data_IF_435265547598
#
_entry.id   IF_435265547598
#
_cell.length_a   1.000
_cell.length_b   1.000
_cell.length_c   1.000
_cell.angle_alpha   90.00
_cell.angle_beta   90.00
_cell.angle_gamma   90.00
#
_symmetry.space_group_name_H-M   'P 1'
#
loop_
_entity.id
_entity.type
_entity.pdbx_description
1 polymer ?
#
# COMPACT_ATOMS: atom_id res chain seq x y z
N UNK A 1 21.93 18.11 3.45
CA UNK A 1 21.96 16.67 3.53
C UNK A 1 21.34 16.39 2.42
N UNK A 2 22.73 14.41 2.58
CA UNK A 2 22.35 13.89 1.40
C UNK A 2 21.53 12.46 1.84
N UNK A 3 20.34 11.88 1.35
CA UNK A 3 19.74 11.12 1.41
C UNK A 3 19.81 9.80 0.94
N UNK A 4 19.34 8.58 1.88
CA UNK A 4 19.10 7.60 1.24
C UNK A 4 17.99 7.03 1.80
N UNK A 5 16.99 6.54 1.00
CA UNK A 5 15.86 5.70 1.46
C UNK A 5 15.60 4.18 1.46
N UNK A 6 15.84 3.15 2.41
CA UNK A 6 16.00 2.06 2.47
C UNK A 6 15.05 0.98 3.74
N UNK A 7 15.14 0.09 3.50
CA UNK A 7 14.88 -1.22 4.66
C UNK A 7 15.99 -1.45 5.25
N UNK A 8 16.64 -1.42 4.50
CA UNK A 8 18.51 -2.01 5.42
C UNK A 8 18.18 -3.26 6.21
N UNK A 9 17.52 -4.47 5.79
CA UNK A 9 17.23 -5.55 6.14
C UNK A 9 17.91 -6.69 5.94
N UNK A 10 19.44 -7.19 6.28
CA UNK A 10 19.75 -6.77 6.48
C UNK A 10 20.88 -5.37 6.37
N UNK A 11 21.87 -4.90 6.47
CA UNK A 11 22.63 -3.36 6.43
C UNK A 11 23.69 -4.75 5.46
N UNK A 12 23.96 -4.82 4.14
CA UNK A 12 24.81 -5.73 3.37
C UNK A 12 26.10 -5.02 2.59
N UNK A 13 27.01 -5.12 1.98
CA UNK A 13 28.03 -4.64 1.38
C UNK A 13 27.58 -3.55 0.87
N UNK A 14 26.82 -4.05 -0.11
CA UNK A 14 26.09 -2.81 -1.14
C UNK A 14 25.58 -1.73 -0.48
N UNK A 15 24.97 -1.83 0.25
CA UNK A 15 24.38 -0.79 1.39
C UNK A 15 25.01 0.06 1.94
N UNK A 16 26.11 -0.64 1.99
CA UNK A 16 27.83 0.21 2.83
C UNK A 16 28.18 1.11 1.78
N UNK A 17 28.38 0.54 0.34
CA UNK A 17 28.83 1.72 -0.88
C UNK A 17 27.89 2.53 -1.07
N UNK A 18 26.68 2.30 -0.90
CA UNK A 18 25.36 3.37 -1.04
C UNK A 18 25.96 4.63 -0.08
N UNK A 19 26.36 4.18 1.25
CA UNK A 19 26.44 4.97 2.27
C UNK A 19 27.71 5.80 2.18
N UNK A 20 28.34 4.77 1.97
CA UNK A 20 30.00 5.25 1.07
C UNK A 20 30.15 6.83 0.36
N UNK A 21 29.23 6.23 -0.94
CA UNK A 21 28.75 7.41 -1.77
C UNK A 21 28.58 8.81 -1.24
N UNK A 22 27.45 8.23 -0.52
CA UNK A 22 26.67 9.55 0.48
C UNK A 22 27.62 10.27 1.56
N UNK A 23 28.44 9.17 1.82
CA UNK A 23 29.15 9.98 2.48
C UNK A 23 30.69 11.00 1.90
N UNK A 24 31.02 10.62 0.89
CA UNK A 24 31.90 11.10 -0.03
C UNK A 24 31.08 12.88 -0.58
N UNK A 25 30.19 12.55 -1.05
CA UNK A 25 29.60 13.87 -1.16
C UNK A 25 29.56 14.92 0.04
N UNK A 26 28.71 14.10 1.18
CA UNK A 26 28.68 15.04 2.19
C UNK A 26 29.70 15.98 2.88
N UNK A 27 30.90 14.78 2.85
CA UNK A 27 31.97 15.79 2.81
C UNK A 27 32.67 16.80 2.16
N UNK A 28 32.09 16.44 0.71
CA UNK A 28 32.58 17.40 0.09
C UNK A 28 31.84 18.60 0.10
N UNK A 29 30.21 18.65 0.45
CA UNK A 29 29.39 19.21 0.71
C UNK A 29 29.28 20.05 2.31
N UNK A 30 30.31 19.53 2.93
CA UNK A 30 30.20 20.04 4.87
C UNK A 30 29.09 19.83 5.57
N UNK A 31 28.13 18.54 4.72
CA UNK A 31 26.60 18.27 5.29
C UNK A 31 26.99 16.88 5.73
N UNK A 32 25.39 16.04 6.08
CA UNK A 32 25.55 15.10 7.15
C UNK A 32 24.85 13.89 6.04
N UNK A 33 24.63 13.15 6.23
CA UNK A 33 24.11 11.45 5.29
C UNK A 33 22.94 11.55 6.04
N UNK A 34 21.77 10.89 5.72
CA UNK A 34 20.53 10.78 6.64
C UNK A 34 19.81 9.68 5.82
N UNK A 35 19.67 8.80 6.69
CA UNK A 35 19.07 7.19 6.09
C UNK A 35 17.43 7.56 6.70
N UNK A 36 16.69 7.56 6.34
CA UNK A 36 15.29 7.20 6.08
C UNK A 36 14.76 5.61 6.33
N UNK A 37 15.05 5.14 7.05
CA UNK A 37 14.67 3.73 7.27
C UNK A 37 13.08 3.37 7.49
N UNK A 38 12.72 2.64 7.45
CA UNK A 38 11.06 2.29 7.69
C UNK A 38 11.19 1.04 8.85
N UNK A 39 10.22 1.57 9.25
CA UNK A 39 9.95 0.95 11.12
C UNK A 39 8.75 0.20 10.76
N UNK A 40 8.49 -0.98 11.94
CA UNK A 40 7.20 -1.33 11.76
C UNK A 40 7.43 -2.70 10.42
N UNK A 41 6.94 -1.96 9.34
CA UNK A 41 7.07 -2.82 7.82
C UNK A 41 7.79 -2.77 7.08
N UNK A 42 8.17 -3.57 6.21
CA UNK A 42 9.25 -3.24 5.01
C UNK A 42 8.46 -2.95 3.77
N UNK A 43 8.99 -2.48 2.73
CA UNK A 43 8.48 -1.81 1.50
C UNK A 43 7.59 -3.01 0.71
N UNK A 44 7.76 -4.26 1.04
CA UNK A 44 7.09 -5.43 0.70
C UNK A 44 5.81 -5.96 2.01
N UNK A 45 5.73 -4.99 2.56
CA UNK A 45 4.73 -5.00 3.43
C UNK A 45 4.65 -6.36 4.51
N UNK A 46 5.76 -6.56 4.60
CA UNK A 46 6.08 -8.30 5.93
C UNK A 46 7.12 -7.36 6.85
N UNK A 47 7.24 -7.67 8.25
CA UNK A 47 7.84 -7.73 9.56
C UNK A 47 9.61 -8.00 9.09
N UNK A 48 10.38 -7.40 9.49
CA UNK A 48 11.32 -6.43 9.42
C UNK A 48 12.05 -8.26 9.97
N UNK A 49 13.28 -8.96 9.78
CA UNK A 49 14.23 -9.60 9.83
C UNK A 49 14.68 -9.22 11.33
N UNK A 50 15.07 -8.29 11.41
CA UNK A 50 15.66 -7.10 12.65
C UNK A 50 15.02 -6.33 12.79
N UNK A 51 14.93 -5.70 14.53
CA UNK A 51 13.90 -4.69 14.47
C UNK A 51 14.81 -3.42 14.06
N UNK A 52 13.80 -1.81 14.32
CA UNK A 52 14.36 -1.32 13.59
C UNK A 52 15.69 -0.41 14.55
N UNK A 53 16.12 -0.77 15.70
CA UNK A 53 16.70 -0.68 16.26
C UNK A 53 18.02 -0.99 15.90
N UNK A 54 18.47 -2.28 15.54
CA UNK A 54 19.24 -2.80 15.26
C UNK A 54 19.59 -2.16 13.68
N UNK A 55 18.24 -2.53 12.98
CA UNK A 55 18.73 -1.71 11.79
C UNK A 55 19.39 -0.63 11.57
N UNK A 56 19.07 0.50 12.99
CA UNK A 56 19.50 1.76 12.76
C UNK A 56 21.12 1.76 13.45
N UNK A 57 21.36 1.15 14.71
CA UNK A 57 22.83 0.74 14.79
C UNK A 57 23.45 0.07 13.56
N UNK A 58 23.17 -0.93 12.91
CA UNK A 58 23.64 -1.72 11.76
C UNK A 58 24.41 0.14 10.28
N UNK A 59 23.27 1.37 10.22
CA UNK A 59 23.50 1.88 9.57
C UNK A 59 24.37 3.22 9.83
N UNK A 60 24.14 3.20 10.89
CA UNK A 60 25.43 4.18 11.74
C UNK A 60 26.67 4.13 11.87
N UNK A 61 26.91 2.50 12.09
CA UNK A 61 28.00 1.83 11.93
C UNK A 61 28.66 1.51 10.44
N UNK A 62 28.14 1.84 9.61
CA UNK A 62 27.67 2.15 8.22
C UNK A 62 28.69 3.26 7.95
N UNK A 63 28.39 4.30 8.52
CA UNK A 63 28.67 5.56 8.38
C UNK A 63 27.58 6.38 7.62
N UNK A 64 26.49 6.69 8.32
CA UNK A 64 25.50 7.64 8.29
C UNK A 64 25.64 8.36 9.52
N UNK A 65 25.07 9.53 9.44
CA UNK A 65 25.53 10.66 10.65
C UNK A 65 23.92 10.32 11.03
N UNK A 66 22.81 9.80 10.46
CA UNK A 66 21.25 10.16 11.31
C UNK A 66 20.85 9.43 10.56
N UNK A 67 19.73 8.54 11.48
CA UNK A 67 18.64 7.68 10.52
C UNK A 67 17.35 8.45 11.24
N UNK A 68 16.40 8.34 10.14
CA UNK A 68 14.92 8.82 10.43
C UNK A 68 14.04 8.05 10.06
N UNK A 69 13.10 7.50 11.04
CA UNK A 69 12.11 6.55 11.34
C UNK A 69 10.75 7.09 10.12
N UNK A 70 10.82 6.34 8.91
CA UNK A 70 9.80 6.17 8.09
C UNK A 70 8.48 5.22 8.88
N UNK A 71 7.73 6.15 9.39
CA UNK A 71 6.51 5.07 10.64
C UNK A 71 5.29 4.96 9.76
N UNK A 72 4.36 4.08 9.43
CA UNK A 72 2.72 3.81 9.62
C UNK A 72 2.63 3.92 8.00
N UNK A 73 3.72 4.13 7.02
CA UNK A 73 2.97 4.03 5.58
C UNK A 73 2.46 2.55 5.33
N UNK A 74 3.41 1.69 5.52
CA UNK A 74 4.08 0.18 4.92
C UNK A 74 2.72 -1.09 5.33
N UNK A 75 1.93 -0.66 5.97
CA UNK A 75 0.63 -1.65 6.03
C UNK A 75 0.16 -0.84 5.63
N UNK A 76 -0.27 0.28 5.35
CA UNK A 76 -1.51 1.13 4.73
C UNK A 76 -1.40 1.28 3.71
N UNK A 77 0.02 1.24 2.66
CA UNK A 77 -0.31 1.98 1.47
C UNK A 77 0.98 0.83 0.49
N UNK A 78 0.59 1.08 -0.99
CA UNK A 78 1.24 0.74 -1.78
C UNK A 78 2.23 1.28 -2.01
N UNK A 79 3.41 0.94 -2.83
CA UNK A 79 4.58 1.65 -3.15
C UNK A 79 4.36 2.77 -4.17
N UNK A 80 2.82 2.88 -5.07
CA UNK A 80 2.85 3.89 -5.75
C UNK A 80 2.44 4.98 -4.72
N UNK A 81 2.10 4.98 -3.49
CA UNK A 81 1.30 6.24 -3.12
C UNK A 81 3.11 6.55 -2.03
N UNK A 82 3.51 5.52 -1.16
CA UNK A 82 4.47 5.72 -0.49
C UNK A 82 5.79 6.43 -0.97
N UNK A 83 6.28 5.92 -2.26
CA UNK A 83 7.05 7.15 -3.20
C UNK A 83 7.16 8.41 -3.14
N UNK A 84 6.15 9.36 -3.39
CA UNK A 84 5.70 10.26 -3.39
C UNK A 84 5.66 11.27 -1.80
N UNK A 85 5.46 10.57 -0.66
CA UNK A 85 5.63 10.82 0.62
C UNK A 85 6.92 10.95 0.66
N UNK A 86 7.42 9.38 0.75
CA UNK A 86 9.10 9.68 1.06
C UNK A 86 9.75 10.68 0.79
N UNK A 87 9.67 10.51 -0.86
CA UNK A 87 10.36 11.84 -1.44
C UNK A 87 10.13 13.54 -0.94
N UNK A 88 8.85 13.77 -0.70
CA UNK A 88 8.18 14.92 0.27
C UNK A 88 8.78 15.05 1.40
N UNK A 89 8.93 13.86 2.01
CA UNK A 89 8.94 14.15 3.40
C UNK A 89 10.82 14.56 3.49
N UNK A 90 11.56 13.56 3.00
CA UNK A 90 12.98 14.11 2.26
C UNK A 90 13.56 15.43 1.74
N UNK A 91 12.65 16.04 0.86
CA UNK A 91 12.41 17.28 -0.04
C UNK A 91 12.32 18.62 1.51
N UNK A 92 11.29 18.49 2.31
CA UNK A 92 10.84 19.16 3.59
C UNK A 92 12.02 19.35 4.38
N UNK A 93 12.59 18.17 4.27
CA UNK A 93 13.81 17.71 6.07
C UNK A 93 14.95 18.52 5.21
N UNK A 94 14.94 19.29 4.12
CA UNK A 94 16.26 19.76 3.45
C UNK A 94 17.07 18.91 2.98
N UNK A 95 16.60 17.18 2.89
CA UNK A 95 17.85 16.94 1.34
C UNK A 95 17.92 17.55 0.68
N UNK A 96 19.38 17.75 -0.41
CA UNK A 96 19.66 18.16 -1.63
C UNK A 96 20.03 17.41 -2.57
N UNK A 97 20.10 16.34 -1.88
CA UNK A 97 21.01 15.04 -2.64
C UNK A 97 20.41 13.87 -2.41
N UNK A 98 20.42 12.47 -3.30
CA UNK A 98 19.57 11.22 -3.24
C UNK A 98 21.01 10.65 -3.58
N UNK A 99 21.37 9.64 -2.88
CA UNK A 99 21.63 8.15 -3.40
C UNK A 99 21.16 7.33 -3.29
N UNK A 100 21.15 6.28 -4.94
CA UNK A 100 20.58 5.09 -5.46
C UNK A 100 21.77 4.18 -6.11
N UNK A 101 21.16 2.87 -5.97
CA UNK A 101 21.60 1.88 -7.16
C UNK A 101 20.79 1.21 -8.08
N UNK A 102 21.36 1.76 -9.31
CA UNK A 102 21.18 0.91 -10.66
C UNK A 102 21.73 0.52 -11.69
N UNK A 103 21.39 -0.42 -11.81
CA UNK A 103 22.37 -1.22 -13.17
C UNK A 103 22.09 0.04 -14.81
N UNK A 104 21.42 0.73 -14.65
CA UNK A 104 21.28 1.30 -16.02
C UNK A 104 22.00 2.47 -15.82
N UNK A 105 22.47 3.13 -17.05
CA UNK A 105 22.88 5.01 -16.67
C UNK A 105 22.18 5.68 -16.27
N UNK A 106 22.64 6.53 -15.89
CA UNK A 106 21.59 7.43 -15.36
C UNK A 106 20.72 8.56 -16.53
N UNK A 107 21.55 8.53 -17.61
CA UNK A 107 20.76 9.11 -19.04
C UNK A 107 19.83 8.36 -19.35
N UNK A 108 19.97 6.63 -19.00
CA UNK A 108 18.96 5.87 -19.37
C UNK A 108 17.27 5.90 -18.55
N UNK A 109 18.19 6.09 -17.30
CA UNK A 109 16.88 6.67 -15.86
C UNK A 109 15.87 7.90 -16.30
N UNK A 110 17.13 8.94 -16.69
CA UNK A 110 16.41 10.32 -17.12
C UNK A 110 15.03 10.30 -18.42
N UNK A 111 15.62 9.47 -19.41
CA UNK A 111 15.15 9.01 -20.15
C UNK A 111 13.52 8.38 -20.36
N UNK A 112 13.70 7.00 -19.64
CA UNK A 112 12.59 6.36 -19.25
C UNK A 112 11.26 7.10 -18.10
N UNK A 113 12.04 8.40 -17.28
CA UNK A 113 11.11 8.83 -16.27
C UNK A 113 10.34 10.08 -16.93
N UNK A 114 10.88 10.49 -18.06
CA UNK A 114 10.61 12.09 -18.79
C UNK A 114 9.35 11.38 -19.26
N UNK A 115 8.82 9.96 -19.54
CA UNK A 115 7.81 10.35 -20.09
C UNK A 115 6.48 10.18 -18.77
N UNK A 116 6.94 9.68 -17.75
CA UNK A 116 5.89 9.22 -17.12
C UNK A 116 5.96 10.79 -16.12
N UNK A 117 7.23 11.94 -15.87
CA UNK A 117 6.53 12.77 -15.43
C UNK A 117 5.56 13.90 -16.61
N UNK A 118 5.92 13.88 -18.10
CA UNK A 118 5.10 14.47 -18.64
C UNK A 118 3.39 13.90 -18.92
N UNK A 119 3.64 12.79 -18.61
CA UNK A 119 2.20 12.28 -18.71
C UNK A 119 1.12 12.34 -17.39
N UNK A 120 2.07 12.30 -16.23
CA UNK A 120 1.54 12.82 -15.11
C UNK A 120 1.04 10.97 -14.44
N UNK A 121 1.55 9.76 -14.87
CA UNK A 121 1.27 8.72 -14.94
C UNK A 121 2.18 7.68 -14.21
N UNK A 122 2.01 8.16 -12.76
CA UNK A 122 3.55 7.46 -11.65
C UNK A 122 3.45 5.91 -11.49
N UNK A 123 1.83 5.69 -11.25
CA UNK A 123 1.32 4.34 -10.60
C UNK A 123 1.39 3.30 -11.79
N UNK A 124 1.67 3.32 -12.71
CA UNK A 124 1.57 3.07 -14.21
C UNK A 124 2.54 2.53 -14.99
N UNK A 125 4.37 2.33 -14.00
CA UNK A 125 5.00 2.11 -14.78
C UNK A 125 5.19 0.53 -14.83
N UNK A 126 5.75 0.14 -16.27
CA UNK A 126 6.07 -1.02 -16.75
C UNK A 126 6.38 -2.29 -15.99
N UNK A 127 6.23 -3.44 -14.96
CA UNK A 127 7.47 -4.36 -14.71
C UNK A 127 8.42 -4.92 -15.37
N UNK A 128 8.44 -4.80 -16.74
CA UNK A 128 9.29 -5.10 -17.19
C UNK A 128 10.84 -3.97 -17.68
N UNK A 129 10.44 -2.84 -17.41
CA UNK A 129 11.56 -1.54 -17.10
C UNK A 129 12.56 -2.10 -16.26
N UNK A 130 14.08 -1.48 -16.88
CA UNK A 130 14.85 -1.85 -15.66
C UNK A 130 14.98 -1.12 -15.09
N UNK A 131 15.24 -1.89 -13.51
CA UNK A 131 15.81 -0.36 -12.28
C UNK A 131 14.31 0.20 -12.08
N UNK A 132 13.09 -0.11 -12.36
CA UNK A 132 11.66 0.50 -12.31
C UNK A 132 11.74 0.90 -10.81
N UNK A 133 12.06 0.52 -9.98
CA UNK A 133 11.48 1.45 -8.89
C UNK A 133 12.57 2.82 -8.81
N UNK A 134 13.65 2.86 -9.07
CA UNK A 134 14.30 3.94 -9.25
C UNK A 134 13.88 4.47 -10.42
N UNK A 135 13.53 4.64 -11.35
CA UNK A 135 12.55 4.97 -12.36
C UNK A 135 11.52 5.83 -11.63
N UNK A 136 10.30 4.98 -10.91
CA UNK A 136 9.44 6.10 -10.57
C UNK A 136 10.07 7.01 -9.48
N UNK A 137 11.30 6.75 -8.26
CA UNK A 137 11.52 7.33 -7.40
C UNK A 137 12.06 8.88 -7.85
N UNK A 138 12.92 8.69 -9.30
CA UNK A 138 13.28 9.85 -10.27
C UNK A 138 12.60 10.59 -10.24
N UNK A 139 11.49 10.17 -11.42
CA UNK A 139 9.79 10.59 -12.11
C UNK A 139 9.00 11.59 -11.05
N UNK A 140 8.83 10.58 -9.83
CA UNK A 140 8.50 11.68 -8.59
C UNK A 140 8.97 12.74 -7.86
N UNK A 141 10.52 12.54 -8.16
CA UNK A 141 11.55 13.55 -7.54
C UNK A 141 10.97 14.89 -8.59
N UNK A 142 11.25 14.95 -9.76
CA UNK A 142 10.94 15.54 -10.91
C UNK A 142 9.53 16.76 -10.56
N UNK A 143 8.44 15.94 -10.46
CA UNK A 143 7.16 15.92 -10.70
C UNK A 143 7.11 16.64 -9.30
N UNK A 144 7.65 16.31 -8.01
CA UNK A 144 7.69 17.21 -6.37
C UNK A 144 8.67 18.34 -6.31
N UNK A 145 9.57 18.63 -7.43
CA UNK A 145 10.44 19.52 -7.29
C UNK A 145 9.64 20.67 -8.25
N UNK A 146 8.44 20.53 -8.78
CA UNK A 146 7.62 21.64 -9.20
C UNK A 146 6.42 22.20 -8.20
N UNK A 147 6.35 21.09 -7.12
CA UNK A 147 5.16 21.51 -6.42
C UNK A 147 5.48 21.88 -5.21
N UNK A 148 7.17 21.25 -4.83
CA UNK A 148 7.75 22.06 -3.68
C UNK A 148 8.64 22.99 -3.79
N UNK A 149 9.07 23.46 -5.26
CA UNK A 149 9.64 24.84 -5.64
C UNK A 149 11.27 24.07 -5.67
N UNK A 150 11.74 22.66 -5.49
CA UNK A 150 13.15 22.49 -5.47
C UNK A 150 12.65 20.52 -5.29
N UNK A 151 14.05 19.90 -5.91
CA UNK A 151 14.08 18.65 -6.23
C UNK A 151 15.42 18.08 -5.62
N UNK A 152 15.65 16.70 -5.51
CA UNK A 152 16.79 16.22 -4.93
C UNK A 152 17.83 16.07 -6.57
N UNK A 153 19.23 16.50 -6.61
CA UNK A 153 19.79 15.60 -7.45
C UNK A 153 20.09 14.47 -7.02
N UNK A 154 19.84 13.43 -8.08
CA UNK A 154 19.88 11.66 -8.10
C UNK A 154 21.88 11.44 -8.27
N UNK A 155 22.24 10.79 -7.35
CA UNK A 155 23.47 9.75 -7.78
C UNK A 155 23.26 8.92 -8.02
N UNK A 156 23.94 7.98 -9.03
CA UNK A 156 23.53 6.43 -9.26
C UNK A 156 24.87 5.66 -9.06
N UNK A 157 24.89 4.87 -8.52
CA UNK A 157 25.73 3.46 -8.52
C UNK A 157 25.54 2.45 -9.01
N UNK A 158 26.86 1.60 -9.34
CA UNK A 158 26.40 0.45 -9.77
C UNK A 158 25.48 -0.47 -8.73
N UNK A 159 24.23 -1.22 -8.90
CA UNK A 159 24.14 -2.12 -8.00
C UNK A 159 25.52 -3.19 -7.66
N UNK A 160 25.77 -3.63 -6.22
CA UNK A 160 26.73 -4.43 -6.16
C UNK A 160 26.69 -5.86 -5.78
N UNK A 161 27.98 -6.70 -7.05
CA UNK A 161 27.41 -8.07 -6.79
C UNK A 161 28.67 -8.82 -6.19
N UNK A 162 28.38 -10.09 -5.51
CA UNK A 162 29.63 -10.81 -5.10
C UNK A 162 29.98 -12.10 -6.34
N UNK A 163 31.11 -12.08 -6.87
CA UNK A 163 31.18 -12.81 -7.95
C UNK A 163 29.94 -11.80 -9.19
N UNK A 164 29.09 -12.91 -9.92
CA UNK A 164 28.28 -11.92 -10.91
C UNK A 164 26.95 -12.04 -10.34
N UNK A 165 26.62 -11.96 -9.09
CA UNK A 165 25.49 -12.43 -8.36
C UNK A 165 24.93 -10.95 -7.55
N UNK A 166 23.88 -10.46 -7.69
CA UNK A 166 23.35 -9.17 -6.87
C UNK A 166 23.21 -9.37 -5.14
N UNK A 167 23.89 -8.85 -4.47
CA UNK A 167 23.69 -9.51 -3.27
C UNK A 167 22.31 -9.05 -2.68
N UNK A 168 21.78 -9.94 -2.19
CA UNK A 168 20.35 -9.63 -1.88
C UNK A 168 20.07 -10.00 -0.30
N UNK A 169 19.26 -8.96 0.24
CA UNK A 169 18.58 -9.20 1.71
C UNK A 169 17.82 -9.92 2.18
N UNK A 170 16.78 -10.90 1.14
CA UNK A 170 15.81 -11.78 1.10
C UNK A 170 16.85 -12.99 1.16
N UNK A 171 17.90 -13.42 0.03
CA UNK A 171 18.72 -14.74 0.34
C UNK A 171 19.51 -14.33 1.48
N UNK A 172 20.47 -13.44 1.69
CA UNK A 172 20.65 -13.18 3.19
C UNK A 172 19.97 -13.97 4.25
N UNK A 173 18.76 -13.73 4.25
CA UNK A 173 17.97 -13.77 5.41
C UNK A 173 17.09 -15.32 5.13
N UNK A 174 17.16 -15.72 3.97
CA UNK A 174 17.01 -17.32 3.98
C UNK A 174 18.09 -17.84 4.74
N UNK A 175 19.36 -17.75 4.11
CA UNK A 175 20.11 -18.56 4.34
C UNK A 175 20.37 -18.60 5.71
N UNK A 176 20.24 -17.63 6.59
CA UNK A 176 20.56 -17.95 8.17
C UNK A 176 18.79 -18.41 8.73
N UNK A 177 18.12 -18.29 8.24
CA UNK A 177 16.84 -19.01 8.54
C UNK A 177 17.15 -20.67 8.39
N UNK A 178 17.41 -21.17 6.84
CA UNK A 178 17.98 -22.45 6.60
C UNK A 178 18.93 -23.24 7.50
N UNK A 179 19.81 -22.31 8.06
CA UNK A 179 21.10 -22.45 8.71
C UNK A 179 20.98 -22.38 10.55
N UNK A 180 19.81 -22.47 10.62
CA UNK A 180 19.04 -22.55 11.82
C UNK A 180 19.81 -21.27 13.05
N UNK A 181 19.50 -19.82 12.17
CA UNK A 181 20.17 -19.11 12.69
C UNK A 181 21.89 -18.75 12.61
N UNK A 182 22.24 -19.92 12.48
CA UNK A 182 23.84 -19.76 12.22
C UNK A 182 23.63 -18.37 11.23
N UNK A 183 25.23 -17.41 11.25
CA UNK A 183 25.10 -16.75 10.20
C UNK A 183 26.30 -17.40 9.35
N UNK A 184 26.26 -18.42 8.17
CA UNK A 184 27.14 -19.03 7.39
C UNK A 184 28.32 -18.16 7.03
N UNK A 185 29.48 -18.80 6.59
CA UNK A 185 30.50 -18.14 5.50
C UNK A 185 30.03 -16.98 4.60
N UNK A 186 28.88 -17.80 3.95
CA UNK A 186 28.76 -17.59 2.18
C UNK A 186 28.13 -16.20 2.70
N UNK A 187 27.11 -16.08 3.53
CA UNK A 187 26.39 -14.87 4.19
C UNK A 187 27.36 -14.05 4.89
N UNK A 188 28.59 -14.09 5.59
CA UNK A 188 30.03 -13.25 6.46
C UNK A 188 30.31 -12.59 5.26
N UNK A 189 30.56 -13.21 4.37
CA UNK A 189 31.13 -12.56 3.32
C UNK A 189 30.79 -11.62 2.38
N UNK A 190 29.35 -11.52 2.67
CA UNK A 190 28.31 -10.28 2.30
C UNK A 190 28.11 -9.27 3.43
N UNK A 191 28.26 -9.04 4.75
CA UNK A 191 28.41 -8.44 5.44
C UNK A 191 29.30 -7.67 5.72
N UNK A 192 29.18 -6.26 6.35
CA UNK A 192 30.14 -5.78 7.32
C UNK A 192 30.07 -6.88 8.68
N UNK A 193 31.23 -6.48 9.01
CA UNK A 193 31.48 -6.73 10.26
C UNK A 193 30.73 -6.45 11.33
N UNK A 194 30.94 -5.12 11.61
CA UNK A 194 29.85 -4.45 12.58
C UNK A 194 27.78 -4.60 12.66
N UNK A 195 26.97 -5.51 11.33
CA UNK A 195 26.17 -6.49 10.89
C UNK A 195 26.41 -7.64 11.31
N UNK A 196 27.78 -8.52 11.66
CA UNK A 196 27.74 -9.57 11.64
C UNK A 196 27.40 -9.42 13.07
N UNK A 197 27.92 -8.92 14.05
CA UNK A 197 27.97 -8.56 15.50
C UNK A 197 27.07 -7.98 15.84
N UNK A 198 26.20 -7.16 15.18
CA UNK A 198 24.89 -6.87 15.56
C UNK A 198 24.11 -8.31 15.52
N UNK A 199 23.75 -8.54 14.29
CA UNK A 199 23.09 -9.88 14.01
C UNK A 199 23.17 -11.12 14.67
N UNK A 200 24.41 -11.27 15.56
CA UNK A 200 24.57 -12.38 16.15
C UNK A 200 24.31 -12.01 17.71
N UNK A 201 24.06 -10.51 18.23
CA UNK A 201 23.55 -9.97 19.45
C UNK A 201 21.71 -10.49 19.39
N UNK A 202 21.40 -9.73 18.29
CA UNK A 202 19.63 -9.97 18.09
C UNK A 202 19.45 -11.48 18.09
N UNK A 203 20.49 -12.39 17.58
CA UNK A 203 20.05 -13.88 17.12
C UNK A 203 20.08 -14.31 18.70
N UNK A 204 21.13 -14.10 19.23
CA UNK A 204 21.42 -14.63 20.20
C UNK A 204 20.37 -14.30 22.07
N UNK A 205 19.83 -13.00 21.72
CA UNK A 205 18.55 -12.09 22.15
C UNK A 205 17.64 -13.03 22.33
N UNK A 206 17.24 -13.71 20.77
CA UNK A 206 15.99 -14.36 20.39
C UNK A 206 15.24 -13.46 19.44
N UNK A 207 15.38 -12.36 18.92
CA UNK A 207 14.56 -11.21 18.57
C UNK A 207 14.83 -11.78 16.74
N UNK A 208 15.07 -12.50 16.22
CA UNK A 208 14.92 -12.54 15.03
C UNK A 208 14.14 -14.27 14.61
N UNK A 209 13.88 -14.38 14.03
CA UNK A 209 13.15 -13.41 12.68
C UNK A 209 12.27 -12.34 13.66
N UNK A 210 11.78 -10.93 12.91
CA UNK A 210 10.86 -10.51 13.27
C UNK A 210 9.54 -11.62 12.72
N UNK A 211 8.50 -11.61 13.59
CA UNK A 211 7.27 -12.20 13.14
C UNK A 211 5.89 -11.25 13.18
N UNK A 212 5.24 -11.89 12.43
CA UNK A 212 3.61 -11.62 12.78
C UNK A 212 2.94 -11.55 13.96
N UNK A 213 1.79 -10.83 14.08
CA UNK A 213 0.90 -11.37 15.43
C UNK A 213 0.24 -12.35 14.78
N UNK A 214 0.27 -13.48 14.48
CA UNK A 214 -0.67 -14.63 14.32
C UNK A 214 -1.87 -14.67 15.12
N UNK A 215 -1.89 -14.24 16.56
CA UNK A 215 -2.83 -14.34 17.07
C UNK A 215 -4.10 -13.38 16.36
N UNK A 216 -3.60 -12.09 16.67
CA UNK A 216 -4.35 -11.13 16.25
C UNK A 216 -4.71 -11.30 14.95
N UNK A 217 -4.07 -11.59 13.86
CA UNK A 217 -4.31 -11.98 12.58
C UNK A 217 -5.08 -12.78 11.92
N UNK A 218 -4.91 -14.42 12.94
CA UNK A 218 -5.99 -15.06 12.53
C UNK A 218 -7.25 -15.02 13.37
N UNK A 219 -6.99 -14.68 14.63
CA UNK A 219 -8.26 -14.23 15.25
C UNK A 219 -9.53 -13.17 14.48
N UNK A 220 -9.06 -12.00 14.04
CA UNK A 220 -10.05 -11.18 13.23
C UNK A 220 -10.36 -11.89 11.56
N UNK A 221 -9.14 -12.34 11.31
CA UNK A 221 -9.64 -13.30 9.62
C UNK A 221 -10.90 -14.06 10.10
N UNK A 222 -10.70 -15.01 11.19
CA UNK A 222 -11.92 -16.21 11.30
C UNK A 222 -12.80 -15.53 11.91
N UNK A 223 -12.88 -14.41 13.13
CA UNK A 223 -13.89 -13.65 13.23
C UNK A 223 -15.04 -12.60 12.96
N UNK A 224 -14.01 -11.74 12.33
CA UNK A 224 -14.40 -10.79 11.30
C UNK A 224 -15.77 -11.35 10.64
N UNK A 225 -17.05 -10.50 10.51
CA UNK A 225 -18.19 -10.46 9.39
C UNK A 225 -17.96 -10.05 8.23
N UNK A 226 -18.71 -10.77 7.38
CA UNK A 226 -18.30 -10.40 5.66
C UNK A 226 -18.03 -8.92 5.28
N UNK A 227 -19.01 -7.53 6.11
CA UNK A 227 -19.17 -6.19 6.07
C UNK A 227 -17.59 -5.46 7.10
N UNK A 228 -17.70 -6.42 7.81
CA UNK A 228 -16.21 -6.14 8.88
C UNK A 228 -15.59 -6.23 8.17
N UNK A 229 -15.21 -7.71 7.46
CA UNK A 229 -13.78 -7.17 7.18
C UNK A 229 -13.64 -6.64 5.72
N UNK A 230 -14.47 -6.14 4.83
CA UNK A 230 -14.76 -5.22 3.55
C UNK A 230 -14.68 -3.82 4.27
N UNK A 231 -14.62 -3.44 5.46
CA UNK A 231 -14.04 -2.16 5.86
C UNK A 231 -12.49 -2.04 5.75
N UNK A 232 -12.03 -2.78 6.27
CA UNK A 232 -10.63 -3.31 5.86
C UNK A 232 -9.54 -2.90 4.49
N UNK A 233 -8.73 -1.86 4.55
CA UNK A 233 -8.19 -1.74 3.53
C UNK A 233 -7.42 -3.22 2.53
N UNK A 234 -7.39 -2.60 1.20
CA UNK A 234 -6.67 -3.23 0.45
C UNK A 234 -7.21 -4.71 0.56
N UNK A 235 -8.81 -5.50 0.98
CA UNK A 235 -9.31 -6.15 0.75
C UNK A 235 -10.61 -5.63 0.26
N UNK A 236 -10.73 -6.24 -1.52
CA UNK A 236 -12.39 -6.29 -2.04
C UNK A 236 -12.94 -7.25 -1.39
N UNK A 237 -14.07 -7.27 -2.52
CA UNK A 237 -15.87 -8.26 -2.39
C UNK A 237 -15.31 -9.78 -2.46
N UNK A 238 -14.03 -10.01 -3.67
CA UNK A 238 -13.54 -11.67 -3.57
C UNK A 238 -12.98 -12.14 -3.02
N UNK A 239 -11.34 -10.93 -2.25
CA UNK A 239 -11.12 -11.74 -1.42
C UNK A 239 -11.78 -11.51 0.24
N UNK A 240 -13.07 -11.19 0.52
CA UNK A 240 -13.67 -11.17 1.75
C UNK A 240 -14.49 -12.60 1.39
N UNK A 241 -14.77 -12.73 0.26
CA UNK A 241 -15.64 -14.29 0.29
C UNK A 241 -14.62 -15.16 0.18
N UNK A 242 -13.04 -15.79 -0.54
CA UNK A 242 -12.54 -16.20 -0.38
C UNK A 242 -11.63 -16.53 1.37
N UNK A 243 -11.66 -15.27 2.16
CA UNK A 243 -11.33 -15.31 3.27
C UNK A 243 -12.57 -15.90 4.06
N UNK A 244 -13.83 -15.63 3.96
CA UNK A 244 -15.16 -16.39 4.62
C UNK A 244 -15.09 -17.95 4.53
N UNK A 245 -14.68 -18.27 3.35
CA UNK A 245 -14.71 -19.77 2.74
C UNK A 245 -13.75 -20.82 3.15
N UNK A 246 -12.50 -20.13 3.16
CA UNK A 246 -11.31 -20.33 4.29
C UNK A 246 -11.39 -20.92 5.10
N UNK A 247 -12.16 -19.86 6.12
CA UNK A 247 -12.52 -20.69 7.56
C UNK A 247 -12.41 -22.24 8.17
N UNK A 248 -11.64 -22.36 8.84
CA UNK A 248 -11.15 -21.35 9.93
C UNK A 248 -9.85 -21.98 9.68
N UNK A 249 -8.83 -20.35 9.80
CA UNK A 249 -7.68 -20.78 9.51
C UNK A 249 -6.96 -20.87 11.31
N UNK A 250 -5.86 -22.10 11.03
CA UNK A 250 -4.93 -22.08 12.09
C UNK A 250 -3.51 -21.73 11.86
N UNK A 251 -3.29 -21.24 10.51
CA UNK A 251 -1.70 -20.75 10.27
C UNK A 251 -1.49 -19.68 9.10
N UNK A 252 -0.93 -18.99 8.83
CA UNK A 252 -1.22 -17.77 7.97
C UNK A 252 -1.33 -18.86 6.65
N UNK A 253 -0.26 -19.49 6.32
CA UNK A 253 0.04 -19.94 4.72
C UNK A 253 -1.76 -20.43 4.51
N UNK A 254 -2.71 -20.98 4.78
CA UNK A 254 -4.06 -20.82 4.18
C UNK A 254 -4.55 -19.75 3.80
N UNK A 255 -4.69 -18.99 4.74
CA UNK A 255 -5.11 -17.27 4.46
C UNK A 255 -4.47 -16.85 3.73
N UNK A 256 -3.06 -17.15 3.41
CA UNK A 256 -2.39 -16.26 2.14
C UNK A 256 -2.83 -16.86 0.84
N UNK A 257 -3.11 -17.83 1.08
CA UNK A 257 -3.69 -18.89 0.13
C UNK A 257 -5.19 -18.51 -0.68
N UNK A 258 -6.12 -18.11 0.33
CA UNK A 258 -7.68 -17.80 0.03
C UNK A 258 -7.20 -16.35 -0.88
N UNK A 259 -5.84 -15.44 -0.28
CA UNK A 259 -6.22 -14.35 -1.18
C UNK A 259 -5.55 -14.99 -2.32
N UNK A 260 -4.41 -15.63 -2.13
CA UNK A 260 -4.29 -16.32 -3.98
C UNK A 260 -4.95 -16.27 -5.18
N UNK A 261 -6.12 -17.07 -4.53
CA UNK A 261 -7.45 -17.32 -5.05
C UNK A 261 -8.47 -16.07 -5.51
N UNK A 262 -8.96 -15.41 -5.04
CA UNK A 262 -8.54 -14.49 -5.46
C UNK A 262 -8.11 -13.37 -6.14
N UNK A 263 -7.18 -13.65 -6.73
CA UNK A 263 -6.29 -12.99 -7.53
C UNK A 263 -5.02 -11.95 -6.96
N UNK A 264 -4.82 -12.73 -5.94
CA UNK A 264 -3.83 -11.55 -5.01
C UNK A 264 -2.55 -11.53 -5.60
N UNK A 265 -1.69 -10.41 -5.99
CA UNK A 265 -0.21 -10.86 -5.77
C UNK A 265 0.55 -11.12 -4.93
N UNK A 266 1.71 -11.70 -4.49
CA UNK A 266 2.73 -11.73 -3.11
C UNK A 266 2.61 -10.13 -2.50
N UNK A 267 3.12 -9.22 -2.81
CA UNK A 267 2.90 -7.99 -2.66
C UNK A 267 1.95 -7.57 -1.84
N UNK A 268 0.74 -7.70 -2.61
CA UNK A 268 -0.90 -7.05 -2.38
C UNK A 268 -1.17 -7.95 -0.97
N UNK A 269 -1.06 -9.59 -1.52
CA UNK A 269 -1.26 -10.41 0.04
C UNK A 269 -0.57 -10.13 1.01
N UNK A 270 0.43 -9.71 1.56
CA UNK A 270 1.39 -9.28 2.52
C UNK A 270 0.64 -7.97 2.95
N UNK A 271 0.54 -6.61 2.18
CA UNK A 271 -0.57 -5.44 2.26
C UNK A 271 -1.78 -6.16 3.04
N UNK A 272 -2.53 -6.43 2.58
CA UNK A 272 -3.94 -7.01 2.72
C UNK A 272 -3.84 -7.81 4.08
N UNK A 273 -2.88 -8.88 4.42
CA UNK A 273 -2.58 -9.50 6.09
C UNK A 273 -2.16 -8.67 6.97
N UNK A 274 -1.49 -7.57 6.53
CA UNK A 274 -0.91 -6.44 7.38
C UNK A 274 -2.22 -5.68 7.78
N UNK A 275 -3.00 -5.08 6.73
CA UNK A 275 -4.18 -4.55 7.30
C UNK A 275 -4.45 -4.98 8.06
N UNK A 276 -5.26 -6.77 8.10
CA UNK A 276 -5.94 -7.19 8.75
C UNK A 276 -5.22 -7.19 10.06
N UNK A 277 -4.23 -7.21 10.06
CA UNK A 277 -3.28 -7.88 11.56
C UNK A 277 -3.42 -6.40 12.45
N UNK A 278 -3.04 -5.66 11.73
CA UNK A 278 -3.08 -3.69 12.44
C UNK A 278 -5.09 -2.99 12.82
N UNK A 279 -5.52 -3.93 12.05
CA UNK A 279 -7.11 -2.96 11.86
C UNK A 279 -7.12 -2.04 11.08
N UNK A 280 -6.27 -2.05 10.06
CA UNK A 280 -6.41 -0.89 9.15
C UNK A 280 -7.66 -0.61 8.17
N UNK A 281 -8.71 0.31 8.50
CA UNK A 281 -9.51 0.38 7.75
C UNK A 281 -9.27 1.31 6.34
N UNK A 282 -9.87 1.56 5.45
CA UNK A 282 -10.01 2.06 4.19
C UNK A 282 -10.31 3.39 4.40
N UNK A 283 -11.24 3.55 5.51
CA UNK A 283 -11.17 4.81 5.61
C UNK A 283 -10.04 5.44 6.66
N UNK A 284 -9.09 5.19 7.10
CA UNK A 284 -7.96 5.40 7.80
C UNK A 284 -6.86 6.13 6.38
N UNK A 285 -6.63 4.47 5.64
CA UNK A 285 -5.97 5.11 4.49
C UNK A 285 -6.63 5.97 3.54
N UNK A 286 -8.27 6.28 3.04
CA UNK A 286 -8.27 7.46 2.58
C UNK A 286 -8.06 8.73 2.70
N UNK A 287 -8.30 9.15 4.21
CA UNK A 287 -7.65 9.96 4.98
C UNK A 287 -6.21 10.44 4.88
N UNK A 288 -5.88 9.57 5.00
CA UNK A 288 -3.78 9.32 4.70
C UNK A 288 -3.80 10.35 3.43
N UNK A 289 -4.17 9.40 2.35
CA UNK A 289 -4.07 9.66 1.12
C UNK A 289 -4.49 11.18 0.86
N UNK A 290 -5.88 11.73 1.06
CA UNK A 290 -6.51 13.13 1.60
C UNK A 290 -5.57 14.03 2.27
N UNK A 291 -4.89 13.67 2.93
CA UNK A 291 -4.32 14.36 3.81
C UNK A 291 -2.55 14.93 2.69
N UNK A 292 -1.96 14.05 2.26
CA UNK A 292 -0.89 14.22 1.29
C UNK A 292 -1.78 14.93 -0.29
N UNK A 293 -2.22 14.80 -0.51
CA UNK A 293 -3.23 15.40 -1.69
C UNK A 293 -3.48 16.65 -1.62
N UNK A 294 -3.97 16.68 -0.56
CA UNK A 294 -4.48 18.25 0.13
C UNK A 294 -2.90 19.12 0.10
N UNK A 295 -1.76 18.96 0.43
CA UNK A 295 -0.16 19.07 0.18
C UNK A 295 0.44 18.79 -1.03
N UNK A 296 -0.42 18.49 -1.97
CA UNK A 296 -0.10 18.20 -3.04
C UNK A 296 1.24 17.42 -3.70
N UNK A 297 1.15 16.75 -2.42
CA UNK A 297 2.37 15.47 -2.85
C UNK A 297 1.45 14.49 -3.62
N UNK A 298 0.91 13.78 -3.68
CA UNK A 298 -0.12 12.90 -4.11
C UNK A 298 0.03 13.27 -5.84
N UNK A 299 0.36 12.55 -6.80
CA UNK A 299 0.35 12.99 -8.32
C UNK A 299 -0.38 12.48 -8.67
N UNK A 300 -1.24 13.19 -9.59
CA UNK A 300 -2.76 13.28 -10.09
C UNK A 300 -3.23 12.21 -10.67
N UNK A 301 -2.33 11.30 -11.13
CA UNK A 301 -3.29 9.69 -11.49
C UNK A 301 -3.50 8.83 -10.25
N UNK A 302 -2.92 9.16 -8.78
CA UNK A 302 -3.36 8.56 -7.84
C UNK A 302 -4.19 9.43 -6.94
N UNK A 303 -5.10 9.80 -7.33
CA UNK A 303 -5.86 11.00 -6.35
C UNK A 303 -7.02 9.79 -6.46
N UNK A 304 -7.98 10.45 -5.02
CA UNK A 304 -8.92 9.45 -4.77
C UNK A 304 -10.01 10.09 -5.62
N UNK A 305 -10.20 10.95 -6.34
CA UNK A 305 -11.52 11.29 -7.22
C UNK A 305 -10.26 10.21 -8.43
N UNK A 306 -9.81 10.54 -8.86
CA UNK A 306 -9.53 9.48 -10.29
C UNK A 306 -10.16 8.25 -10.23
N UNK A 307 -9.86 7.38 -8.63
CA UNK A 307 -10.72 5.70 -8.37
C UNK A 307 -12.33 6.38 -8.54
N UNK A 308 -12.62 7.39 -8.28
CA UNK A 308 -14.29 7.58 -8.06
C UNK A 308 -14.59 7.79 -9.14
N UNK A 309 -14.14 8.95 -10.32
CA UNK A 309 -14.74 8.99 -11.68
C UNK A 309 -14.01 7.86 -12.39
N UNK A 310 -13.31 7.17 -12.17
CA UNK A 310 -13.22 5.88 -12.87
C UNK A 310 -14.13 4.75 -13.35
N UNK A 311 -14.90 4.73 -11.56
CA UNK A 311 -15.83 3.87 -11.20
C UNK A 311 -17.06 4.63 -12.08
N UNK A 312 -17.42 5.54 -11.69
CA UNK A 312 -18.42 6.29 -12.53
C UNK A 312 -18.47 6.39 -14.24
N UNK A 313 -17.34 6.26 -14.67
CA UNK A 313 -17.34 6.55 -15.87
C UNK A 313 -17.43 5.16 -16.50
N UNK A 314 -16.92 4.01 -15.89
CA UNK A 314 -17.40 2.57 -16.80
C UNK A 314 -18.23 2.60 -16.34
N UNK A 315 -19.56 2.70 -14.84
CA UNK A 315 -20.38 2.57 -14.45
C UNK A 315 -21.09 3.16 -15.96
N UNK A 316 -21.20 4.39 -15.90
CA UNK A 316 -22.16 5.20 -17.49
C UNK A 316 -22.02 4.03 -18.30
N UNK A 317 -20.65 4.02 -18.79
CA UNK A 317 -20.76 3.79 -20.22
C UNK A 317 -21.32 1.94 -20.06
N UNK A 318 -20.77 1.32 -19.38
CA UNK A 318 -21.48 -0.16 -19.47
C UNK A 318 -23.08 0.00 -19.39
N UNK A 319 -23.37 1.28 -18.67
CA UNK A 319 -25.30 1.40 -19.14
C UNK A 319 -25.42 1.54 -20.37
N UNK A 320 -24.92 2.24 -21.02
CA UNK A 320 -24.80 2.43 -22.79
C UNK A 320 -24.29 1.41 -23.93
N UNK A 321 -24.22 0.19 -23.23
CA UNK A 321 -24.08 -0.97 -23.89
C UNK A 321 -22.42 -1.54 -24.24
N UNK A 322 -21.22 -0.24 -23.57
CA UNK A 322 -20.08 -0.57 -23.77
C UNK A 322 -19.52 -1.95 -22.94
N UNK A 323 -18.26 -2.61 -23.21
CA UNK A 323 -17.40 -3.49 -22.41
C UNK A 323 -16.58 -2.92 -21.29
N UNK A 324 -16.96 -2.97 -20.17
CA UNK A 324 -16.32 -2.66 -19.55
C UNK A 324 -14.60 -2.42 -19.58
N UNK A 325 -13.81 -3.31 -19.99
CA UNK A 325 -13.00 -3.21 -20.00
C UNK A 325 -12.12 -2.25 -21.57
N UNK A 326 -12.88 -2.29 -22.09
CA UNK A 326 -12.72 -0.89 -23.35
C UNK A 326 -13.57 0.27 -23.31
N UNK A 327 -14.27 0.41 -21.72
CA UNK A 327 -14.50 2.08 -21.01
C UNK A 327 -13.51 1.83 -20.19
N UNK A 328 -12.44 1.02 -19.32
CA UNK A 328 -11.28 1.22 -18.56
C UNK A 328 -10.15 1.71 -19.61
N UNK A 329 -10.18 1.56 -20.50
CA UNK A 329 -9.00 1.70 -21.69
C UNK A 329 -9.32 3.13 -21.92
N UNK A 330 -10.48 3.49 -22.82
CA UNK A 330 -10.99 4.60 -22.45
C UNK A 330 -10.85 5.89 -21.60
N UNK A 331 -10.78 5.73 -20.79
CA UNK A 331 -10.77 6.13 -18.84
C UNK A 331 -9.15 6.66 -18.76
N UNK A 332 -8.47 5.23 -19.18
CA UNK A 332 -7.04 5.68 -19.50
C UNK A 332 -6.20 6.18 -20.30
N UNK A 333 -7.01 6.19 -21.63
CA UNK A 333 -6.29 7.51 -22.30
C UNK A 333 -6.93 8.85 -22.59
N UNK A 334 -7.41 9.11 -21.36
CA UNK A 334 -8.27 10.26 -20.85
C UNK A 334 -9.27 11.03 -21.37
N UNK A 335 -10.26 10.54 -21.61
CA UNK A 335 -11.32 10.72 -22.08
C UNK A 335 -12.25 11.49 -21.17
N UNK A 336 -12.91 12.19 -21.48
CA UNK A 336 -13.63 13.61 -20.83
C UNK A 336 -14.80 12.84 -20.27
N UNK A 337 -14.83 13.09 -19.05
CA UNK A 337 -16.03 12.55 -17.99
C UNK A 337 -17.61 14.09 -18.66
N UNK A 338 -18.13 13.14 -18.94
CA UNK A 338 -19.08 14.32 -18.66
C UNK A 338 -20.23 14.43 -17.59
N UNK A 339 -20.46 13.35 -17.04
CA UNK A 339 -21.46 14.15 -15.68
C UNK A 339 -20.29 13.55 -14.14
N UNK A 340 -20.17 14.31 -13.07
CA UNK A 340 -19.66 14.13 -12.30
C UNK A 340 -20.34 12.91 -11.47
N UNK A 341 -19.07 12.05 -10.84
CA UNK A 341 -19.46 10.77 -10.23
C UNK A 341 -20.83 11.28 -8.61
N UNK A 342 -21.33 11.10 -8.14
CA UNK A 342 -21.86 11.16 -7.58
C UNK A 342 -21.47 10.19 -6.47
N UNK A 343 -21.76 11.42 -5.14
CA UNK A 343 -20.84 10.72 -4.04
C UNK A 343 -21.92 10.57 -2.80
N UNK A 344 -22.93 10.52 -3.17
CA UNK A 344 -24.27 9.92 -2.51
C UNK A 344 -25.17 9.49 -3.60
N UNK A 345 -25.28 7.84 -3.07
CA UNK A 345 -26.65 7.08 -3.86
C UNK A 345 -27.47 6.67 -2.95
N UNK A 346 -28.76 6.50 -2.78
CA UNK A 346 -29.91 6.34 -2.11
C UNK A 346 -30.70 4.85 -2.68
N UNK A 347 -29.77 3.92 -2.28
CA UNK A 347 -30.63 2.29 -2.53
C UNK A 347 -31.51 2.06 -1.70
N UNK A 348 -32.98 1.50 -2.53
CA UNK A 348 -34.14 0.50 -2.00
C UNK A 348 -33.45 -0.63 -1.12
N UNK A 349 -33.92 -1.17 0.02
CA UNK A 349 -33.92 -2.18 0.69
C UNK A 349 -35.36 -3.10 0.89
N UNK A 350 -34.90 -4.16 0.96
CA UNK A 350 -36.06 -5.20 1.01
C UNK A 350 -36.80 -5.42 3.06
N UNK A 351 -37.50 -4.60 3.04
CA UNK A 351 -37.78 -5.22 4.55
C UNK A 351 -38.71 -6.03 4.89
N UNK A 352 -39.37 -6.53 6.02
CA UNK A 352 -40.53 -7.01 6.08
C UNK A 352 -41.17 -6.78 7.21
N UNK A 353 -42.71 -6.66 7.32
CA UNK A 353 -43.24 -5.41 8.06
C UNK A 353 -43.16 -5.39 9.75
N UNK A 354 -42.70 -6.62 10.18
CA UNK A 354 -42.40 -6.29 11.55
C UNK A 354 -41.08 -6.20 11.58
N UNK A 355 -40.36 -5.69 10.60
CA UNK A 355 -38.44 -5.18 10.89
C UNK A 355 -38.72 -3.48 10.83
N UNK A 356 -39.64 -2.79 10.50
CA UNK A 356 -39.95 -1.57 10.27
C UNK A 356 -40.23 -0.89 11.53
N UNK A 357 -40.58 -1.31 12.80
CA UNK A 357 -40.61 -1.04 13.81
C UNK A 357 -39.03 -0.91 14.83
N UNK A 358 -38.25 -1.50 13.99
CA UNK A 358 -37.21 -1.46 14.46
C UNK A 358 -35.72 -0.41 13.74
N UNK A 359 -36.39 0.16 13.03
CA UNK A 359 -35.64 1.11 11.95
C UNK A 359 -36.00 2.86 12.52
N UNK A 360 -34.99 3.64 12.93
CA UNK A 360 -34.57 4.54 13.02
C UNK A 360 -33.63 5.54 12.26
N UNK A 361 -34.14 6.65 11.59
CA UNK A 361 -33.22 8.12 10.77
C UNK A 361 -31.85 7.79 11.05
N UNK A 362 -30.85 7.58 10.15
CA UNK A 362 -29.50 7.63 10.51
C UNK A 362 -28.90 6.30 11.01
N UNK A 363 -29.45 5.12 11.02
CA UNK A 363 -29.05 3.84 11.78
C UNK A 363 -27.59 3.50 10.33
N UNK A 364 -27.15 3.35 11.27
CA UNK A 364 -26.00 2.88 10.32
C UNK A 364 -26.08 1.28 9.51
N UNK A 365 -25.79 1.23 8.34
CA UNK A 365 -25.73 0.04 7.43
C UNK A 365 -24.45 -0.40 6.98
N UNK A 366 -23.83 -1.22 7.23
CA UNK A 366 -22.43 -1.87 6.78
C UNK A 366 -22.97 -2.54 5.78
N UNK A 367 -22.19 -1.99 4.58
CA UNK A 367 -22.15 -2.78 3.37
C UNK A 367 -21.43 -3.80 2.71
N UNK A 368 -22.19 -4.72 1.84
CA UNK A 368 -21.07 -5.71 1.76
C UNK A 368 -22.01 -5.95 0.35
N UNK A 369 -20.92 -7.45 0.03
CA UNK A 369 -21.29 -8.04 -0.73
C UNK A 369 -21.52 -9.85 -0.54
N UNK A 370 -22.64 -10.13 -1.07
CA UNK A 370 -23.17 -11.38 -0.39
C UNK A 370 -22.91 -12.42 -1.68
N UNK A 371 -22.68 -13.91 -1.02
CA UNK A 371 -22.57 -15.16 -1.61
C UNK A 371 -23.25 -15.35 -3.39
N UNK A 372 -24.07 -14.49 -3.82
CA UNK A 372 -25.03 -14.02 -4.96
C UNK A 372 -23.81 -13.40 -5.31
N UNK A 373 -23.15 -12.45 -4.76
CA UNK A 373 -22.54 -11.35 -5.94
C UNK A 373 -23.09 -9.69 -5.01
N UNK A 374 -24.47 -9.74 -4.65
CA UNK A 374 -25.53 -8.56 -5.05
C UNK A 374 -25.11 -8.05 -3.25
N UNK A 375 -24.89 -6.82 -3.85
CA UNK A 375 -25.09 -5.40 -2.81
C UNK A 375 -25.71 -5.94 -1.40
N UNK A 376 -25.71 -5.86 -0.64
CA UNK A 376 -26.60 -5.60 0.32
C UNK A 376 -25.98 -4.71 1.39
N UNK A 377 -27.21 -4.54 2.71
CA UNK A 377 -26.99 -3.70 3.90
C UNK A 377 -26.79 -4.96 4.69
N UNK A 378 -26.26 -4.93 5.82
CA UNK A 378 -26.56 -5.03 7.38
C UNK A 378 -26.54 -3.95 8.27
N UNK A 379 -28.13 -4.41 8.93
CA UNK A 379 -28.45 -3.23 10.07
C UNK A 379 -28.44 -4.21 11.07
N UNK A 380 -27.51 -3.19 12.55
CA UNK A 380 -27.77 -4.09 14.41
C UNK A 380 -28.70 -2.75 14.54
N UNK A 381 -29.91 -3.02 15.13
CA UNK A 381 -31.07 -2.55 15.70
C UNK A 381 -30.81 -3.05 16.64
N UNK A 382 -31.34 -2.48 18.26
CA UNK A 382 -31.47 -2.56 19.31
C UNK A 382 -31.87 -4.37 19.59
N UNK A 383 -32.90 -4.69 19.22
CA UNK A 383 -33.86 -5.88 19.03
C UNK A 383 -33.31 -6.91 18.05
N UNK A 384 -32.93 -6.46 16.69
CA UNK A 384 -32.31 -7.49 15.83
C UNK A 384 -31.43 -7.48 14.59
N UNK A 385 -30.99 -8.12 14.15
CA UNK A 385 -30.05 -8.07 13.22
C UNK A 385 -30.47 -8.15 11.42
N UNK A 386 -30.48 -6.86 10.96
CA UNK A 386 -31.22 -7.03 8.98
C UNK A 386 -30.20 -7.47 8.13
N UNK A 387 -30.36 -8.21 7.61
CA UNK A 387 -29.42 -8.40 6.07
C UNK A 387 -30.26 -8.66 4.90
N UNK A 388 -30.36 -7.41 4.17
CA UNK A 388 -31.08 -7.12 2.80
C UNK A 388 -30.28 -7.15 1.45
N UNK A 389 -30.41 -7.91 0.58
CA UNK A 389 -30.12 -6.98 -0.74
C UNK A 389 -30.39 -5.73 -0.93
N UNK A 390 -29.97 -4.80 -1.66
CA UNK A 390 -30.28 -3.31 -1.89
C UNK A 390 -30.31 -3.26 -3.12
N UNK A 391 -31.47 -2.95 -3.58
CA UNK A 391 -31.81 -1.99 -4.71
C UNK A 391 -31.90 -1.00 -5.28
N UNK A 392 -30.87 -0.93 -6.64
CA UNK A 392 -29.94 0.09 -6.92
C UNK A 392 -30.12 -0.04 -8.92
N UNK A 393 -30.54 1.05 -9.53
CA UNK A 393 -30.62 1.07 -10.65
C UNK A 393 -29.25 0.37 -11.15
N UNK A 394 -29.46 -0.04 -12.65
CA UNK A 394 -28.26 -1.40 -12.95
C UNK A 394 -26.94 -0.06 -13.04
N UNK A 395 -26.51 1.06 -13.28
CA UNK A 395 -25.50 1.96 -13.73
C UNK A 395 -25.05 2.08 -11.60
N UNK A 396 -26.04 2.73 -10.54
CA UNK A 396 -25.53 2.91 -9.48
C UNK A 396 -25.56 1.77 -8.49
N UNK A 397 -26.05 0.29 -9.41
CA UNK A 397 -24.85 -1.27 -8.63
C UNK A 397 -23.42 -1.31 -9.29
N UNK A 398 -23.70 -1.35 -9.96
CA UNK A 398 -21.95 -1.28 -10.89
C UNK A 398 -21.18 -0.05 -10.26
N UNK A 399 -21.87 1.41 -9.98
CA UNK A 399 -20.68 1.81 -9.79
C UNK A 399 -20.12 1.64 -8.25
N UNK A 400 -21.49 1.64 -7.31
CA UNK A 400 -20.76 1.35 -6.07
C UNK A 400 -20.34 -0.13 -6.08
N UNK A 401 -20.35 -1.10 -6.66
CA UNK A 401 -19.23 -2.12 -7.01
C UNK A 401 -18.27 -2.24 -6.97
N UNK A 402 -17.88 -1.74 -7.89
CA UNK A 402 -16.49 -1.08 -8.34
C UNK A 402 -15.58 -0.10 -7.37
N UNK A 403 -16.85 0.67 -6.66
CA UNK A 403 -15.91 1.31 -5.21
C UNK A 403 -15.78 0.41 -4.04
N UNK A 404 -16.98 -0.59 -3.84
CA UNK A 404 -16.41 -2.12 -2.99
C UNK A 404 -15.24 -2.59 -3.49
N UNK A 405 -14.86 -2.95 -4.07
CA UNK A 405 -13.66 -3.93 -4.59
C UNK A 405 -13.02 -2.68 -5.38
N UNK A 406 -12.36 -1.05 -5.40
CA UNK A 406 -11.53 -0.48 -5.47
C UNK A 406 -10.42 -0.58 -4.29
N UNK A 407 -10.93 -1.46 -3.05
CA UNK A 407 -9.57 -1.94 -2.14
C UNK A 407 -9.61 -0.63 -1.05
N UNK A 408 -9.25 1.15 -1.28
CA UNK A 408 -9.66 1.85 -0.88
C UNK A 408 -9.96 2.83 -0.46
N UNK A 409 -11.59 3.18 -1.10
CA UNK A 409 -12.70 3.78 -1.40
C UNK A 409 -13.54 3.47 0.11
N UNK A 410 -13.39 4.23 0.91
CA UNK A 410 -14.82 4.22 2.05
C UNK A 410 -16.16 4.65 1.29
N UNK A 411 -17.07 3.35 1.68
CA UNK A 411 -18.67 3.33 1.71
C UNK A 411 -19.04 3.37 3.50
N UNK A 412 -19.84 4.46 3.16
CA UNK A 412 -20.74 4.34 4.55
C UNK A 412 -22.24 4.95 4.32
N UNK A 413 -23.34 3.45 4.91
CA UNK A 413 -24.24 3.36 4.67
C UNK A 413 -25.23 3.92 5.69
N UNK A 414 -26.14 4.57 5.42
CA UNK A 414 -27.42 5.08 6.65
C UNK A 414 -28.73 4.95 6.51
N UNK A 415 -29.67 4.53 7.00
CA UNK A 415 -31.32 4.23 7.04
C UNK A 415 -31.60 5.99 6.82
N UNK A 416 -32.38 6.28 5.75
CA UNK A 416 -33.17 7.50 5.93
C UNK A 416 -34.60 7.24 5.14
N UNK A 417 -35.38 8.14 5.86
CA UNK A 417 -36.84 7.72 5.76
C UNK A 417 -37.40 8.73 4.33
N UNK A 418 -37.80 8.46 3.27
CA UNK A 418 -38.19 9.04 2.33
C UNK A 418 -39.78 8.66 2.29
N UNK A 419 -41.05 9.67 1.49
CA UNK A 419 -42.25 9.52 1.30
C UNK A 419 -42.80 7.99 0.61
N UNK A 420 -41.42 7.00 0.16
CA UNK A 420 -41.91 5.89 -0.40
C UNK A 420 -41.26 4.95 0.04
N UNK A 421 -40.76 5.01 1.29
CA UNK A 421 -40.78 4.22 2.29
C UNK A 421 -39.23 4.29 2.69
N UNK A 422 -38.74 3.69 3.79
CA UNK A 422 -36.97 3.44 4.21
C UNK A 422 -36.68 3.05 2.69
N UNK A 423 -35.02 3.63 2.66
CA UNK A 423 -33.69 3.94 1.79
C UNK A 423 -32.65 3.25 2.68
N UNK A 424 -31.38 3.03 1.90
CA UNK A 424 -30.53 3.31 2.42
C UNK A 424 -29.34 4.06 1.82
N UNK A 425 -29.15 5.43 2.55
CA UNK A 425 -28.09 6.44 1.59
C UNK A 425 -26.61 5.57 1.64
N UNK A 426 -26.24 5.71 0.72
CA UNK A 426 -24.74 5.59 0.57
C UNK A 426 -24.20 6.39 0.09
N UNK A 427 -22.90 6.53 1.33
CA UNK A 427 -21.97 8.39 1.18
C UNK A 427 -20.58 7.44 0.79
N UNK A 428 -19.91 7.94 -0.28
CA UNK A 428 -18.57 7.76 -0.60
C UNK A 428 -17.95 8.82 0.33
N UNK A 429 -17.27 8.26 1.14
CA UNK A 429 -16.62 9.06 2.40
C UNK A 429 -15.25 9.04 2.71
#
# INVERSE_FOLDING_TARGET
MIGISADFDPVHKGHVKLIHKAREIADKKGTEVVIYLNKGYSANHAPFFVNYDARRRMALEAGADRVVPIKGLHHRLTMAYTVPIRIAMMIQDGVRDYVDAADVSPSQIKKYSSRFVKSGIFSGIPRNLPNRNVIRWYAVNEYLGGVLGHKMEFHFIPESKVGDEKISGRIIRREILENNLEIPKSVRKQLPSSTIDILQEEINQGNVPGERNLEVLLDRLNNYSRPRLLEIAHLNAAAVEEIVQGRKYRKEAPAWASLRKAGYGPVLTRLALSCVEEDVTRREVFELIRKYQKEGIIPPDQKVERIIDRAWFVASSVDRGMDSQEAHERFRKGEKIHQLAPYTVDAGIHLRSFELSSLEEGLPAQLYVDKRGMIAGLLKTAQRKIKSPLKLPARDATYIRLLLDSQMVPLQGSMVSKKRGWRVRIKVS
#
